data_IF_918459151051
#
_entry.id   IF_918459151051
#
_cell.length_a   1.000
_cell.length_b   1.000
_cell.length_c   1.000
_cell.angle_alpha   90.00
_cell.angle_beta   90.00
_cell.angle_gamma   90.00
#
_symmetry.space_group_name_H-M   'P 1'
#
loop_
_entity.id
_entity.type
_entity.pdbx_description
1 polymer ?
#
# COMPACT_ATOMS: atom_id res chain seq x y z
N UNK A 1 38.42 12.80 -53.76
CA UNK A 1 36.53 12.40 -53.92
C UNK A 1 36.63 11.55 -53.02
N UNK A 2 35.48 11.45 -52.03
CA UNK A 2 35.14 11.43 -50.87
C UNK A 2 33.64 10.80 -51.06
N UNK A 3 32.79 9.67 -50.87
CA UNK A 3 31.83 9.40 -50.16
C UNK A 3 31.60 9.06 -48.71
N UNK A 4 30.69 10.14 -48.65
CA UNK A 4 29.73 10.55 -46.92
C UNK A 4 29.10 8.74 -46.96
N UNK A 5 29.41 8.34 -45.83
CA UNK A 5 28.34 7.42 -45.48
C UNK A 5 27.88 8.14 -44.18
N UNK A 6 26.34 7.95 -44.69
CA UNK A 6 25.11 8.97 -44.42
C UNK A 6 24.61 7.51 -42.72
N UNK A 7 24.12 8.77 -42.16
CA UNK A 7 23.93 8.17 -40.96
C UNK A 7 22.42 8.15 -40.48
N UNK A 8 21.67 7.15 -41.17
CA UNK A 8 20.00 7.15 -41.01
C UNK A 8 19.56 7.09 -39.63
N UNK A 9 19.12 7.95 -38.17
CA UNK A 9 18.72 7.72 -37.23
C UNK A 9 17.02 7.03 -37.33
N UNK A 10 16.54 5.73 -36.90
CA UNK A 10 15.70 5.09 -37.15
C UNK A 10 15.05 6.20 -36.03
N UNK A 11 13.48 6.45 -36.61
CA UNK A 11 12.93 7.38 -35.02
C UNK A 11 11.93 6.09 -34.70
N UNK A 12 12.36 5.88 -33.39
CA UNK A 12 11.31 5.53 -32.35
C UNK A 12 10.19 5.65 -32.26
N UNK A 13 9.34 5.03 -32.89
CA UNK A 13 8.17 6.04 -32.53
C UNK A 13 7.44 5.80 -30.84
N UNK A 14 7.43 6.87 -30.17
CA UNK A 14 6.95 6.57 -28.88
C UNK A 14 5.20 6.54 -28.69
N UNK A 15 4.91 5.31 -28.89
CA UNK A 15 3.45 5.33 -28.64
C UNK A 15 3.27 5.76 -27.32
N UNK A 16 2.25 6.36 -26.86
CA UNK A 16 1.98 6.60 -25.19
C UNK A 16 1.55 5.38 -24.63
N UNK A 17 2.50 4.92 -23.81
CA UNK A 17 2.51 3.99 -22.61
C UNK A 17 1.46 4.39 -22.03
N UNK A 18 -0.11 3.50 -22.29
CA UNK A 18 -0.76 3.57 -21.44
C UNK A 18 -0.55 2.63 -20.08
N UNK A 19 -0.37 3.92 -19.06
CA UNK A 19 0.01 3.09 -17.59
C UNK A 19 -0.83 1.77 -17.24
N UNK A 20 0.03 0.59 -17.37
CA UNK A 20 -0.40 -0.56 -17.32
C UNK A 20 -0.40 -0.74 -16.19
N UNK A 21 -0.87 0.16 -14.64
CA UNK A 21 -0.44 -0.53 -13.31
C UNK A 21 -0.87 -1.77 -13.16
N UNK A 22 0.60 -2.48 -13.51
CA UNK A 22 1.06 -4.13 -13.30
C UNK A 22 0.79 -4.10 -11.86
N UNK A 23 -0.12 -5.15 -11.45
CA UNK A 23 -0.17 -5.97 -10.49
C UNK A 23 1.30 -6.58 -9.53
N UNK A 24 1.60 -5.43 -8.69
CA UNK A 24 2.81 -5.91 -8.08
C UNK A 24 2.34 -7.03 -6.91
N UNK A 25 2.26 -8.68 -6.89
CA UNK A 25 1.86 -9.18 -5.51
C UNK A 25 3.13 -9.04 -4.74
N UNK A 26 4.57 -8.72 -4.78
CA UNK A 26 5.39 -8.35 -3.57
C UNK A 26 4.68 -6.67 -2.79
N UNK A 27 4.58 -6.22 -3.71
CA UNK A 27 3.96 -4.54 -3.00
C UNK A 27 2.90 -4.86 -2.39
N UNK A 28 1.78 -5.90 -2.58
CA UNK A 28 0.93 -6.19 -1.66
C UNK A 28 1.29 -6.77 -0.26
N UNK A 29 1.82 -7.60 -0.60
CA UNK A 29 2.57 -8.05 0.59
C UNK A 29 3.95 -7.34 1.34
N UNK A 30 4.06 -6.65 1.00
CA UNK A 30 5.14 -5.14 2.04
C UNK A 30 4.33 -4.84 2.64
N UNK A 31 3.08 -4.16 2.06
CA UNK A 31 1.82 -3.21 2.67
C UNK A 31 1.19 -4.36 3.54
N UNK A 32 0.87 -5.33 2.98
CA UNK A 32 0.35 -6.32 4.39
C UNK A 32 0.96 -6.45 5.34
N UNK A 33 2.68 -6.65 5.59
CA UNK A 33 3.38 -6.86 6.75
C UNK A 33 3.34 -5.69 7.20
N UNK A 34 3.61 -4.50 6.69
CA UNK A 34 3.28 -3.32 7.32
C UNK A 34 2.08 -2.55 8.60
N UNK A 35 1.20 -2.96 7.69
CA UNK A 35 -0.17 -2.58 8.16
C UNK A 35 0.02 -3.83 9.60
N UNK A 36 0.02 -5.16 9.53
CA UNK A 36 0.40 -5.98 10.25
C UNK A 36 1.03 -5.43 11.30
N UNK A 37 2.70 -4.58 11.33
CA UNK A 37 3.50 -4.41 12.31
C UNK A 37 2.90 -3.44 13.00
N UNK A 38 2.17 -2.13 12.57
CA UNK A 38 1.59 -1.29 13.20
C UNK A 38 0.53 -1.93 14.13
N UNK A 39 -0.39 -2.55 13.69
CA UNK A 39 -1.80 -3.01 14.15
C UNK A 39 -0.98 -3.46 15.67
N UNK A 40 0.08 -4.56 15.42
CA UNK A 40 0.66 -5.12 16.69
C UNK A 40 1.47 -3.67 17.58
N UNK A 41 1.47 -2.96 17.35
CA UNK A 41 2.34 -1.66 18.09
C UNK A 41 1.10 -1.10 18.73
N UNK A 42 -0.35 -0.84 17.99
CA UNK A 42 -1.67 -0.56 18.49
C UNK A 42 -2.12 -1.46 19.39
N UNK A 43 -1.89 -2.68 19.43
CA UNK A 43 -2.65 -3.76 20.33
C UNK A 43 -1.78 -3.91 21.66
N UNK A 44 -0.10 -3.99 21.40
CA UNK A 44 0.58 -3.63 22.78
C UNK A 44 0.77 -2.24 23.22
N UNK A 45 0.48 -1.32 23.28
CA UNK A 45 0.24 -0.05 23.67
C UNK A 45 -1.17 -0.06 24.57
N UNK A 46 -2.55 -0.80 23.76
CA UNK A 46 -3.17 -0.69 24.51
C UNK A 46 -3.63 -1.80 25.65
N UNK A 47 -2.79 -2.73 25.88
CA UNK A 47 -2.31 -3.32 26.65
C UNK A 47 -1.50 -3.07 27.95
N UNK A 48 -0.72 -1.69 28.08
CA UNK A 48 0.19 -1.36 28.51
C UNK A 48 -1.18 -0.64 29.96
N UNK A 49 -0.20 -0.81 31.16
CA UNK A 49 -0.26 0.23 32.31
C UNK A 49 -0.86 1.70 31.86
N UNK A 50 0.42 2.44 31.02
CA UNK A 50 0.82 3.52 30.45
C UNK A 50 0.87 3.27 29.22
N UNK A 51 0.30 3.48 28.30
CA UNK A 51 0.88 3.82 27.06
C UNK A 51 1.19 4.69 26.62
N UNK A 52 2.56 4.68 25.42
CA UNK A 52 3.62 5.58 25.18
C UNK A 52 2.64 6.14 23.98
N UNK A 53 1.71 5.87 23.29
CA UNK A 53 0.94 7.13 21.90
C UNK A 53 -0.29 7.25 22.18
N UNK A 54 -0.65 6.82 23.48
CA UNK A 54 -2.08 7.04 23.61
C UNK A 54 -2.17 8.66 25.44
N UNK A 55 -2.95 9.13 25.13
CA UNK A 55 -2.97 9.68 26.88
C UNK A 55 -3.39 8.89 28.09
N UNK A 56 -4.62 8.23 27.49
CA UNK A 56 -4.84 7.21 28.66
C UNK A 56 -5.11 5.87 28.02
N UNK A 57 -5.08 4.99 28.95
CA UNK A 57 -5.58 3.40 28.31
C UNK A 57 -7.05 3.03 27.79
N UNK A 58 -8.12 3.87 27.80
CA UNK A 58 -9.05 4.29 27.07
C UNK A 58 -9.00 4.55 25.71
N UNK A 59 -8.13 5.48 25.46
CA UNK A 59 -8.36 6.11 24.26
C UNK A 59 -6.98 4.97 23.43
N UNK A 60 -5.93 4.46 24.21
CA UNK A 60 -5.43 3.19 23.21
C UNK A 60 -6.08 2.27 22.92
N UNK A 61 -6.60 1.69 23.70
CA UNK A 61 -7.91 1.12 23.08
C UNK A 61 -8.77 1.35 22.26
N UNK A 62 -9.18 2.58 21.88
CA UNK A 62 -10.81 3.23 21.04
C UNK A 62 -9.62 3.24 20.17
N UNK A 63 -8.63 3.58 20.35
CA UNK A 63 -7.58 4.00 18.52
C UNK A 63 -7.69 2.25 18.02
N UNK A 64 -7.05 0.93 18.99
CA UNK A 64 -6.81 0.05 18.22
C UNK A 64 -8.17 -0.49 17.84
N UNK A 65 -9.34 -0.28 18.38
CA UNK A 65 -10.62 -0.62 18.17
C UNK A 65 -11.12 -0.16 16.59
N UNK A 66 -10.90 1.28 16.37
CA UNK A 66 -10.96 2.23 15.58
C UNK A 66 -10.80 1.27 14.32
N UNK A 67 -9.18 1.07 14.11
CA UNK A 67 -8.20 0.30 13.22
C UNK A 67 -8.74 -0.77 13.09
N UNK A 68 -9.21 -1.60 14.02
CA UNK A 68 -9.92 -2.84 13.30
C UNK A 68 -11.22 -2.71 13.18
N UNK A 69 -11.84 -2.26 13.25
CA UNK A 69 -13.02 -1.71 12.44
C UNK A 69 -12.86 -1.09 10.53
N UNK A 70 -11.93 -0.27 10.82
CA UNK A 70 -11.63 -0.04 9.34
C UNK A 70 -11.06 -0.77 8.83
N UNK A 71 -10.13 -1.63 8.94
CA UNK A 71 -9.80 -3.10 8.61
C UNK A 71 -11.15 -4.22 7.75
N UNK A 72 -12.02 -4.18 8.98
CA UNK A 72 -13.20 -4.59 8.45
C UNK A 72 -13.88 -4.45 7.37
N UNK A 73 -13.86 -3.08 7.52
CA UNK A 73 -14.95 -2.40 6.57
C UNK A 73 -13.94 -2.55 5.30
N UNK A 74 -12.70 -2.35 4.88
CA UNK A 74 -12.00 -2.20 3.82
C UNK A 74 -11.74 -3.38 3.13
N UNK A 75 -11.73 -4.71 4.07
CA UNK A 75 -11.73 -5.88 3.73
C UNK A 75 -13.80 -6.55 3.18
N UNK A 76 -14.12 -6.03 3.65
CA UNK A 76 -15.82 -5.96 3.48
C UNK A 76 -15.95 -5.55 1.81
N UNK A 77 -15.49 -4.06 1.64
CA UNK A 77 -15.43 -3.37 0.35
C UNK A 77 -14.68 -4.56 -0.86
N UNK A 78 -13.80 -5.10 -0.75
CA UNK A 78 -12.70 -6.21 -0.92
C UNK A 78 -13.56 -7.08 -1.71
N UNK A 79 -14.45 -7.65 -0.72
CA UNK A 79 -15.19 -9.22 -1.08
C UNK A 79 -16.41 -8.40 -1.89
N UNK A 80 -16.96 -7.33 -1.78
CA UNK A 80 -18.35 -6.86 -2.41
C UNK A 80 -17.62 -6.58 -3.97
N UNK A 81 -16.38 -5.82 -4.21
CA UNK A 81 -15.41 -6.00 -5.17
C UNK A 81 -15.87 -7.23 -6.25
N UNK A 82 -15.46 -8.42 -5.65
CA UNK A 82 -15.28 -9.68 -5.87
C UNK A 82 -16.63 -10.13 -6.58
N UNK A 83 -17.53 -9.87 -5.57
CA UNK A 83 -19.40 -10.21 -6.65
C UNK A 83 -19.93 -9.71 -7.53
N UNK A 84 -19.14 -8.40 -7.94
CA UNK A 84 -19.24 -8.13 -9.33
C UNK A 84 -18.59 -8.43 -10.29
#
# INVERSE_FOLDING_TARGET
MMPSMTNTPKTQSTTPATDDVVFDPAEVSRVVSLVRHELSVLAQDAKRKRPLYAKSVDEAVARRNASFKALTEFASHLDSMKRT
#
